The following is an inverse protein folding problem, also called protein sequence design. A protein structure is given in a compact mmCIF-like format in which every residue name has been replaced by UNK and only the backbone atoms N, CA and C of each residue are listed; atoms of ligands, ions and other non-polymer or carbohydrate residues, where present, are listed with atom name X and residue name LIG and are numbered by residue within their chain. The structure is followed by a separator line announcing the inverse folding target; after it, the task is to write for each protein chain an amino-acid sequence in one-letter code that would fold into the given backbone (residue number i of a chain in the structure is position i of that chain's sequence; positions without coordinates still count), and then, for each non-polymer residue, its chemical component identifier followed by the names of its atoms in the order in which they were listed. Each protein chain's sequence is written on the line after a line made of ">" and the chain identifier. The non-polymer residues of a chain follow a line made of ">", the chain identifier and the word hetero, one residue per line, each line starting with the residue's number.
data_IF_123771205601
#
_entry.id   IF_123771205601
#
_cell.length_a   1.000
_cell.length_b   1.000
_cell.length_c   1.000
_cell.angle_alpha   90.00
_cell.angle_beta   90.00
_cell.angle_gamma   90.00
#
_symmetry.space_group_name_H-M   'P 1'
#
loop_
_entity.id
_entity.type
_entity.pdbx_description
1 polymer ?
#
# COMPACT_ATOMS: atom_id res chain seq x y z
N UNK A 1 5.07 -3.76 15.82
CA UNK A 1 5.29 -4.73 15.79
C UNK A 1 6.68 -5.45 16.83
N UNK A 2 6.77 -6.15 18.06
CA UNK A 2 8.39 -6.42 18.35
C UNK A 2 8.85 -7.88 16.86
N UNK A 3 9.42 -7.84 16.92
CA UNK A 3 10.06 -9.72 15.95
C UNK A 3 11.16 -10.08 17.07
N UNK A 4 11.16 -11.56 17.72
CA UNK A 4 12.20 -11.58 18.06
C UNK A 4 13.28 -11.59 16.93
N UNK A 5 14.54 -10.70 16.63
CA UNK A 5 14.96 -10.20 15.82
C UNK A 5 16.23 -10.80 16.61
N UNK A 6 17.70 -11.40 15.52
CA UNK A 6 18.58 -11.38 15.47
C UNK A 6 19.49 -10.34 15.61
N UNK A 7 20.73 -10.28 16.31
CA UNK A 7 21.25 -8.95 17.28
C UNK A 7 21.23 -7.79 16.11
N UNK A 8 21.38 -6.55 16.65
CA UNK A 8 21.73 -5.18 15.98
C UNK A 8 22.52 -5.39 14.78
N UNK A 9 21.84 -4.95 13.69
CA UNK A 9 23.32 -5.00 12.19
C UNK A 9 24.35 -4.32 12.59
N UNK A 10 25.71 -4.44 11.96
CA UNK A 10 26.35 -3.21 12.18
C UNK A 10 26.54 -2.42 11.17
N UNK A 11 26.88 -1.11 11.24
CA UNK A 11 26.78 -0.06 10.29
C UNK A 11 27.50 -0.80 9.06
N UNK A 12 26.72 -0.45 7.53
CA UNK A 12 27.56 -0.46 6.42
C UNK A 12 28.27 0.84 5.84
N UNK A 13 29.77 0.66 5.35
CA UNK A 13 30.29 1.67 5.67
C UNK A 13 29.29 2.98 4.23
N UNK A 14 29.15 4.10 4.26
CA UNK A 14 27.89 5.11 4.27
C UNK A 14 28.54 5.43 2.52
N UNK A 15 29.95 5.55 2.34
CA UNK A 15 30.17 5.71 0.58
C UNK A 15 30.25 5.34 -0.18
N UNK A 16 29.99 3.92 0.47
CA UNK A 16 30.56 2.55 -0.56
C UNK A 16 29.02 1.82 -0.92
N UNK A 17 29.03 0.92 -2.00
CA UNK A 17 27.38 0.20 -2.33
C UNK A 17 27.80 -1.33 -1.10
N UNK A 18 29.12 -1.14 -0.69
CA UNK A 18 28.71 -2.85 0.15
C UNK A 18 28.44 -3.82 -0.73
N UNK A 19 29.05 -4.22 -2.16
CA UNK A 19 28.54 -5.21 -2.43
C UNK A 19 29.01 -6.53 -2.00
N UNK A 20 29.63 -7.35 -1.41
CA UNK A 20 30.24 -8.21 -0.24
C UNK A 20 29.27 -8.45 0.69
N UNK A 21 28.43 -7.68 1.36
CA UNK A 21 27.92 -7.90 2.06
C UNK A 21 26.52 -7.61 2.30
N UNK A 22 25.45 -7.61 1.16
CA UNK A 22 24.48 -7.05 0.66
C UNK A 22 23.82 -8.31 -0.14
N UNK A 23 22.62 -8.47 -0.49
CA UNK A 23 22.00 -8.97 -1.55
C UNK A 23 21.03 -8.69 -1.72
N UNK A 24 21.07 -8.68 -3.30
CA UNK A 24 19.87 -7.58 -4.09
C UNK A 24 18.64 -8.87 -4.56
N UNK A 25 17.83 -8.20 -4.45
CA UNK A 25 16.55 -8.44 -4.70
C UNK A 25 15.68 -7.56 -5.24
N UNK A 26 15.02 -7.52 -6.87
CA UNK A 26 14.26 -7.26 -7.51
C UNK A 26 12.76 -7.33 -7.12
N UNK A 27 11.88 -6.21 -6.52
CA UNK A 27 10.49 -6.09 -5.89
C UNK A 27 9.22 -6.11 -7.27
N UNK A 28 9.11 -6.92 -7.68
CA UNK A 28 7.71 -6.80 -8.38
C UNK A 28 5.89 -7.04 -7.88
N UNK A 29 4.89 -6.83 -8.35
CA UNK A 29 3.93 -7.24 -8.28
C UNK A 29 3.18 -7.77 -8.99
N UNK A 30 2.38 -8.74 -8.77
CA UNK A 30 1.67 -9.67 -9.75
C UNK A 30 -0.04 -9.68 -9.53
N UNK A 31 -0.97 -9.37 -9.38
CA UNK A 31 -1.11 -8.37 -11.67
C UNK A 31 -0.67 -7.05 -11.33
N UNK A 32 -0.35 -6.63 -12.52
CA UNK A 32 0.37 -5.08 -12.49
C UNK A 32 -0.68 -4.55 -12.47
N UNK A 33 -1.96 -4.63 -12.00
CA UNK A 33 -3.38 -3.64 -11.68
C UNK A 33 -2.79 -2.45 -10.84
N UNK A 34 -3.58 -1.32 -11.09
CA UNK A 34 -2.93 -0.65 -10.24
C UNK A 34 -2.02 0.06 -10.07
N UNK A 35 -0.29 -0.24 -10.75
CA UNK A 35 0.90 -0.59 -10.75
C UNK A 35 1.40 0.11 -12.13
N UNK A 36 0.48 -0.17 -13.25
CA UNK A 36 0.85 0.67 -14.78
C UNK A 36 -0.06 1.89 -14.60
N UNK A 37 0.75 2.86 -15.01
CA UNK A 37 0.22 3.79 -14.52
C UNK A 37 0.33 4.75 -16.05
N UNK A 38 -0.80 5.39 -16.93
CA UNK A 38 -0.34 5.99 -17.76
C UNK A 38 0.66 7.49 -18.16
N UNK A 39 1.12 8.02 -16.99
CA UNK A 39 1.60 9.01 -16.70
C UNK A 39 2.82 8.90 -15.52
N UNK A 40 3.97 7.68 -15.71
CA UNK A 40 4.64 7.11 -14.66
C UNK A 40 5.82 8.50 -14.67
N UNK A 41 5.90 8.46 -13.46
CA UNK A 41 7.56 9.09 -13.19
C UNK A 41 8.39 8.81 -13.95
N UNK A 42 9.09 9.74 -15.04
CA UNK A 42 10.14 9.52 -15.91
C UNK A 42 11.15 10.57 -15.73
N UNK A 43 12.49 9.85 -15.37
CA UNK A 43 13.72 11.00 -15.31
C UNK A 43 14.54 11.29 -16.75
N UNK A 44 14.60 12.06 -17.75
CA UNK A 44 15.34 12.42 -18.18
C UNK A 44 17.37 12.58 -18.18
N UNK A 45 18.00 11.68 -18.49
CA UNK A 45 19.37 11.97 -18.24
C UNK A 45 19.99 11.43 -19.94
N UNK A 46 21.04 11.90 -20.39
CA UNK A 46 21.72 12.03 -21.21
C UNK A 46 20.77 11.63 -22.62
N UNK A 47 20.14 12.74 -22.91
CA UNK A 47 18.84 12.46 -23.76
C UNK A 47 17.82 11.00 -24.20
N UNK A 48 18.07 10.13 -22.76
CA UNK A 48 16.97 9.31 -23.10
C UNK A 48 15.88 9.52 -21.46
N UNK A 49 14.91 8.61 -21.55
CA UNK A 49 14.02 8.44 -20.56
C UNK A 49 14.13 7.03 -20.22
N UNK A 50 14.16 7.21 -19.03
CA UNK A 50 14.04 6.60 -17.80
C UNK A 50 12.57 6.22 -16.89
N UNK A 51 11.73 5.19 -17.03
CA UNK A 51 10.40 5.03 -16.63
C UNK A 51 10.87 4.00 -15.61
N UNK A 52 10.03 4.81 -13.99
CA UNK A 52 9.72 3.56 -12.93
C UNK A 52 9.29 2.64 -13.09
N UNK A 53 10.22 1.14 -12.56
CA UNK A 53 10.09 0.15 -12.62
C UNK A 53 10.14 -0.57 -11.24
N UNK A 54 9.47 0.26 -10.31
CA UNK A 54 9.44 -0.35 -8.64
C UNK A 54 10.57 -0.31 -8.28
N UNK A 55 10.69 -0.92 -7.31
CA UNK A 55 11.97 -1.18 -6.03
C UNK A 55 12.95 -2.05 -6.14
N UNK A 56 14.47 -1.81 -6.21
CA UNK A 56 15.14 -3.00 -5.52
C UNK A 56 15.42 -2.99 -4.17
N UNK A 57 15.70 -4.00 -3.76
CA UNK A 57 15.87 -4.24 -2.23
C UNK A 57 16.86 -5.20 -2.10
N UNK A 58 17.88 -4.50 -0.57
CA UNK A 58 18.94 -5.09 -0.38
C UNK A 58 19.34 -5.71 0.80
N UNK A 59 19.14 -6.39 1.19
CA UNK A 59 19.24 -7.44 2.26
C UNK A 59 20.47 -7.59 3.23
N UNK A 60 20.89 -7.80 4.52
CA UNK A 60 21.94 -8.09 5.21
C UNK A 60 22.00 -9.72 4.96
N UNK A 61 21.55 -10.12 4.77
CA UNK A 61 21.46 -11.49 4.67
C UNK A 61 20.20 -12.47 3.53
N UNK A 62 21.05 -13.81 3.11
CA UNK A 62 20.35 -14.24 1.73
C UNK A 62 18.85 -14.43 2.09
N UNK A 63 18.00 -14.22 1.36
CA UNK A 63 16.17 -14.80 1.23
C UNK A 63 16.18 -16.43 0.84
N UNK A 64 16.82 -17.19 1.73
CA UNK A 64 16.44 -18.63 1.22
C UNK A 64 15.07 -18.95 1.49
N UNK A 65 14.64 -19.88 0.92
CA UNK A 65 13.35 -21.17 1.46
C UNK A 65 12.07 -19.63 2.24
N UNK A 66 11.77 -18.53 1.38
CA UNK A 66 10.82 -17.79 1.87
C UNK A 66 9.90 -18.23 0.79
N UNK A 67 8.54 -18.21 1.85
CA UNK A 67 7.92 -18.16 0.18
C UNK A 67 6.91 -16.81 -0.36
N UNK A 68 6.45 -17.07 -1.23
CA UNK A 68 6.21 -15.77 -2.17
C UNK A 68 4.35 -15.04 -1.06
N UNK A 69 4.98 -13.67 -1.34
CA UNK A 69 3.90 -13.18 -0.06
C UNK A 69 3.06 -12.44 -1.13
N UNK A 70 1.73 -12.93 -0.35
CA UNK A 70 0.16 -12.46 -1.24
C UNK A 70 -0.34 -11.55 -0.07
N UNK A 71 -1.10 -10.54 -0.74
CA UNK A 71 -1.72 -9.39 -0.03
C UNK A 71 -2.80 -9.01 -0.76
N UNK A 72 -4.20 -9.17 -0.06
CA UNK A 72 -5.80 -8.55 -1.13
C UNK A 72 -5.09 -7.12 -0.71
N UNK A 73 -5.24 -6.60 -1.45
CA UNK A 73 -5.67 -4.80 -1.40
C UNK A 73 -6.50 -4.62 -2.84
N UNK A 74 -7.71 -3.90 -2.64
CA UNK A 74 -8.51 -3.09 -3.33
C UNK A 74 -9.25 -4.49 -3.66
N UNK A 75 -9.19 -5.45 -3.16
CA UNK A 75 -10.42 -6.35 -3.61
C UNK A 75 -9.69 -7.33 -4.33
N UNK A 76 -8.01 -7.23 -5.08
CA UNK A 76 -7.44 -8.19 -6.13
C UNK A 76 -6.49 -8.58 -5.04
N UNK A 77 -6.51 -10.30 -5.29
CA UNK A 77 -4.88 -10.70 -4.30
C UNK A 77 -3.74 -10.58 -5.77
N UNK A 78 -2.91 -10.09 -4.92
CA UNK A 78 -1.46 -9.88 -5.52
C UNK A 78 -0.39 -10.57 -4.58
N UNK A 79 0.06 -10.84 -5.39
CA UNK A 79 1.74 -11.60 -5.30
C UNK A 79 2.73 -10.36 -5.53
N UNK A 80 3.43 -10.15 -4.00
CA UNK A 80 4.70 -9.33 -4.11
C UNK A 80 5.88 -10.51 -4.52
N UNK A 81 6.75 -10.46 -5.55
CA UNK A 81 7.78 -11.38 -5.86
C UNK A 81 9.14 -10.40 -5.51
N UNK A 82 9.82 -11.03 -4.79
CA UNK A 82 11.53 -10.37 -5.00
C UNK A 82 12.09 -11.26 -5.36
N UNK A 83 12.96 -11.25 -6.43
CA UNK A 83 13.87 -11.77 -7.21
C UNK A 83 15.11 -11.47 -7.27
N UNK A 84 15.93 -12.55 -7.07
CA UNK A 84 17.39 -12.48 -7.10
C UNK A 84 17.70 -12.27 -8.45
N UNK A 85 18.88 -10.87 -8.58
CA UNK A 85 19.09 -10.04 -9.73
C UNK A 85 21.00 -9.73 -9.21
N UNK A 86 21.94 -9.77 -10.15
CA UNK A 86 23.10 -8.84 -10.40
C UNK A 86 22.90 -7.59 -9.29
N UNK A 87 23.73 -7.65 -8.70
CA UNK A 87 24.25 -6.58 -7.93
C UNK A 87 24.00 -4.88 -8.43
N UNK A 88 23.33 -3.53 -8.48
CA UNK A 88 23.91 -3.18 -9.70
C UNK A 88 25.17 -2.05 -9.02
N UNK A 89 26.18 -1.69 -9.77
CA UNK A 89 27.22 -0.93 -9.18
C UNK A 89 27.71 0.10 -8.93
N UNK A 90 26.14 1.20 -9.36
CA UNK A 90 26.35 2.46 -9.44
C UNK A 90 25.31 3.04 -8.64
N UNK A 91 25.63 2.97 -7.33
CA UNK A 91 24.66 3.32 -6.05
C UNK A 91 25.67 3.77 -4.64
N UNK A 92 25.39 4.21 -3.91
CA UNK A 92 26.16 4.40 -2.53
C UNK A 92 24.89 4.14 -1.27
N UNK A 93 25.13 3.82 -0.30
CA UNK A 93 24.62 3.43 0.86
C UNK A 93 23.53 4.60 1.21
N UNK A 94 24.86 5.83 1.31
CA UNK A 94 24.43 6.60 2.17
C UNK A 94 23.09 7.41 1.37
N UNK A 95 23.36 7.47 0.01
CA UNK A 95 22.44 7.43 -1.26
C UNK A 95 20.75 6.98 -1.32
N UNK A 96 20.72 5.67 -0.93
CA UNK A 96 19.64 5.11 -0.38
C UNK A 96 19.25 5.22 1.26
N UNK A 97 19.54 5.60 1.92
CA UNK A 97 19.46 6.10 3.21
C UNK A 97 18.82 7.56 3.02
N UNK A 98 19.23 8.38 2.64
CA UNK A 98 18.87 9.64 2.16
C UNK A 98 17.33 9.89 1.66
N UNK A 99 17.43 8.83 0.64
CA UNK A 99 16.23 8.76 -0.50
C UNK A 99 15.49 7.95 0.59
N UNK A 100 15.34 7.12 1.14
CA UNK A 100 14.77 6.54 2.32
C UNK A 100 14.18 7.17 3.08
N UNK A 101 14.62 8.12 4.07
CA UNK A 101 14.26 8.94 4.68
C UNK A 101 13.40 9.65 4.29
N UNK A 102 13.54 10.70 2.77
CA UNK A 102 12.79 11.56 2.49
C UNK A 102 11.77 10.85 1.90
N UNK A 103 11.30 9.89 1.08
CA UNK A 103 10.34 8.70 0.75
C UNK A 103 9.59 8.47 1.71
N UNK A 104 10.09 7.64 2.61
CA UNK A 104 9.15 6.81 3.70
C UNK A 104 8.84 8.14 4.90
N UNK A 105 9.92 8.95 5.39
CA UNK A 105 9.76 10.01 6.14
C UNK A 105 8.89 10.95 6.04
N UNK A 106 9.66 11.99 5.30
CA UNK A 106 9.23 13.53 4.88
C UNK A 106 7.93 13.11 3.97
N UNK A 107 7.82 12.24 2.88
CA UNK A 107 6.73 12.33 1.96
C UNK A 107 5.61 11.68 2.55
N UNK A 108 5.72 10.25 3.26
CA UNK A 108 4.40 9.21 3.19
C UNK A 108 4.50 9.14 4.83
N UNK A 109 5.22 9.78 5.42
CA UNK A 109 4.82 9.95 6.86
C UNK A 109 4.72 8.33 7.87
N UNK A 110 5.60 7.56 7.29
CA UNK A 110 5.45 6.20 7.85
C UNK A 110 6.28 6.44 8.83
N UNK A 111 6.13 6.97 10.15
CA UNK A 111 6.49 6.99 11.12
C UNK A 111 6.42 5.78 12.08
N UNK A 112 5.52 4.76 12.30
CA UNK A 112 5.80 2.98 12.45
C UNK A 112 6.76 2.52 12.26
N UNK A 113 7.30 2.83 10.72
CA UNK A 113 7.43 1.72 10.59
C UNK A 113 9.00 1.46 10.43
N UNK A 114 9.67 0.47 11.54
CA UNK A 114 10.54 0.49 11.58
C UNK A 114 11.91 -0.34 11.58
N UNK A 115 12.67 -0.49 10.54
CA UNK A 115 13.62 -1.24 9.48
C UNK A 115 14.49 -1.80 11.08
N UNK A 116 15.10 -0.58 11.58
CA UNK A 116 16.48 -0.59 12.66
C UNK A 116 16.09 -1.53 14.01
N UNK A 117 14.99 -2.01 14.19
CA UNK A 117 14.58 -2.51 15.12
C UNK A 117 14.38 -1.73 16.30
N UNK A 118 13.68 -2.33 18.00
CA UNK A 118 13.72 -1.31 19.02
C UNK A 118 15.48 -0.62 19.40
N UNK A 119 15.18 0.81 19.29
CA UNK A 119 16.00 1.33 19.76
C UNK A 119 16.18 1.82 21.13
N UNK A 120 16.87 1.04 22.11
CA UNK A 120 17.08 1.52 22.99
C UNK A 120 18.27 3.00 23.66
N UNK A 121 18.08 3.99 24.69
CA UNK A 121 18.70 5.24 24.27
C UNK A 121 20.32 4.49 24.52
N UNK A 122 20.86 3.75 24.53
CA UNK A 122 22.36 2.98 24.82
C UNK A 122 22.48 2.11 23.53
N UNK A 123 21.46 2.01 22.16
CA UNK A 123 21.67 1.44 21.26
C UNK A 123 22.64 1.49 20.58
N UNK A 124 23.58 1.00 19.92
CA UNK A 124 24.81 1.16 19.22
C UNK A 124 24.10 1.51 17.93
N UNK A 125 24.98 1.87 17.07
CA UNK A 125 24.38 2.62 16.00
C UNK A 125 24.16 1.52 14.99
N UNK A 126 23.23 1.73 14.37
CA UNK A 126 22.28 0.32 13.59
C UNK A 126 21.98 0.67 12.43
N UNK A 127 22.28 -0.55 11.56
CA UNK A 127 22.07 -0.35 9.63
C UNK A 127 20.37 -0.90 10.13
N UNK A 128 19.71 -0.22 8.82
CA UNK A 128 18.13 -0.59 8.47
C UNK A 128 18.26 -1.93 8.21
N UNK A 129 17.73 -3.22 8.67
CA UNK A 129 17.67 -4.43 8.03
C UNK A 129 17.62 -4.34 6.02
N UNK A 130 16.65 -3.84 5.81
CA UNK A 130 16.53 -3.45 4.09
C UNK A 130 16.84 -1.98 3.90
N UNK A 131 18.08 -1.98 2.73
CA UNK A 131 17.89 -0.68 1.77
C UNK A 131 16.68 -0.75 0.81
N UNK A 132 16.05 0.28 0.46
CA UNK A 132 15.23 0.25 -1.14
C UNK A 132 16.41 1.58 -1.82
N UNK A 133 16.42 0.90 -3.52
CA UNK A 133 16.25 1.73 -4.33
C UNK A 133 15.54 1.97 -5.22
N UNK A 134 14.76 2.95 -5.91
CA UNK A 134 14.10 3.59 -7.09
C UNK A 134 14.84 3.07 -8.02
N UNK A 135 14.29 2.01 -9.22
CA UNK A 135 14.95 1.54 -10.17
C UNK A 135 13.76 2.51 -11.02
N UNK A 136 14.64 3.50 -11.99
CA UNK A 136 14.45 3.87 -13.39
C UNK A 136 15.28 3.34 -14.41
N UNK A 137 14.34 2.59 -15.78
CA UNK A 137 15.03 1.74 -16.68
C UNK A 137 14.74 2.34 -17.87
N UNK A 138 15.58 1.73 -18.56
CA UNK A 138 15.15 1.99 -20.24
C UNK A 138 15.22 0.82 -20.71
N UNK A 139 14.75 0.41 -22.07
CA UNK A 139 14.60 -0.98 -22.87
C UNK A 139 15.63 -0.70 -23.97
N UNK A 140 16.33 -1.26 -23.70
CA UNK A 140 17.78 -1.22 -24.87
C UNK A 140 17.22 -2.16 -25.97
N UNK A 141 17.47 -1.90 -27.44
CA UNK A 141 17.31 -2.03 -28.36
C UNK A 141 17.60 -3.88 -29.04
N UNK A 142 18.52 -4.31 -27.84
CA UNK A 142 18.78 -5.56 -28.37
C UNK A 142 18.30 -6.32 -27.15
N UNK A 143 17.32 -6.01 -26.52
CA UNK A 143 16.45 -7.01 -24.90
C UNK A 143 17.05 -6.79 -23.79
N UNK A 144 17.88 -6.10 -23.52
CA UNK A 144 18.32 -5.55 -21.89
C UNK A 144 17.80 -4.06 -21.53
N UNK A 145 18.02 -4.29 -20.43
CA UNK A 145 17.74 -2.90 -19.76
C UNK A 145 18.96 -2.45 -19.01
N UNK A 146 18.65 -1.21 -19.17
CA UNK A 146 19.56 -0.44 -18.37
C UNK A 146 19.12 0.53 -17.37
N UNK A 147 19.67 0.19 -16.07
CA UNK A 147 19.11 1.05 -14.60
C UNK A 147 19.49 2.41 -14.50
N UNK A 148 19.09 3.58 -14.07
CA UNK A 148 19.33 4.45 -13.85
C UNK A 148 20.55 4.59 -12.90
N UNK A 149 21.75 4.89 -12.57
CA UNK A 149 22.49 5.09 -11.58
C UNK A 149 21.43 6.07 -10.40
N UNK A 150 21.84 5.89 -9.01
CA UNK A 150 21.36 6.46 -8.01
C UNK A 150 21.51 7.69 -7.38
N UNK A 151 22.80 8.34 -7.70
CA UNK A 151 23.67 9.56 -7.66
C UNK A 151 22.63 10.69 -8.87
N UNK A 152 22.26 10.21 -9.95
CA UNK A 152 21.89 10.69 -10.99
C UNK A 152 20.17 11.03 -10.60
N UNK A 153 19.30 10.00 -9.95
CA UNK A 153 18.14 10.47 -9.22
C UNK A 153 18.18 11.06 -8.39
N UNK A 154 19.07 11.56 -7.53
CA UNK A 154 19.30 12.32 -6.10
C UNK A 154 19.02 13.74 -6.99
N UNK A 155 20.13 14.01 -8.25
CA UNK A 155 20.65 15.18 -8.88
C UNK A 155 18.84 15.58 -10.02
N UNK A 156 18.18 14.82 -9.98
CA UNK A 156 17.02 14.88 -11.02
C UNK A 156 15.95 15.03 -9.24
N UNK A 157 16.46 14.71 -8.20
CA UNK A 157 15.24 15.45 -7.53
C UNK A 157 15.46 16.52 -6.71
N UNK A 158 16.98 16.82 -6.95
CA UNK A 158 17.32 18.51 -6.72
C UNK A 158 16.86 19.60 -7.63
N UNK A 159 17.17 19.11 -9.25
CA UNK A 159 16.70 19.75 -10.23
C UNK A 159 15.02 20.16 -9.82
N UNK A 160 14.11 19.28 -9.57
CA UNK A 160 13.14 18.90 -9.62
C UNK A 160 12.59 19.98 -8.38
N UNK A 161 13.04 19.95 -7.29
CA UNK A 161 12.85 20.70 -5.97
C UNK A 161 13.08 22.20 -6.04
N UNK A 162 11.87 22.25 -6.63
CA UNK A 162 11.58 24.35 -6.92
C UNK A 162 10.16 24.42 -6.39
N UNK A 163 9.91 25.56 -6.06
CA UNK A 163 8.90 26.12 -5.42
C UNK A 163 7.56 25.42 -6.90
N UNK A 164 6.39 25.38 -6.58
CA UNK A 164 5.16 24.77 -7.56
C UNK A 164 4.37 26.15 -8.04
N UNK A 165 4.48 27.18 -7.52
CA UNK A 165 4.35 28.54 -7.81
C UNK A 165 5.25 29.73 -6.96
N UNK A 166 6.40 29.99 -7.87
CA UNK A 166 6.93 31.09 -7.28
C UNK A 166 6.53 32.06 -7.19
N UNK A 167 6.80 32.91 -5.91
CA UNK A 167 5.91 33.96 -5.43
C UNK A 167 5.71 35.52 -6.80
N UNK A 168 7.08 35.21 -7.27
CA UNK A 168 7.49 36.56 -8.30
C UNK A 168 6.57 36.03 -9.46
N UNK A 169 6.23 34.87 -9.78
CA UNK A 169 5.93 34.71 -11.20
C UNK A 169 4.43 34.47 -11.16
N UNK A 170 3.90 34.89 -10.32
CA UNK A 170 2.05 34.80 -10.01
C UNK A 170 1.52 35.62 -10.89
N UNK A 171 1.82 36.98 -10.94
CA UNK A 171 1.03 37.84 -11.57
C UNK A 171 1.30 37.30 -13.20
N UNK A 172 1.89 37.26 -13.57
CA UNK A 172 2.64 36.66 -14.75
C UNK A 172 2.12 35.09 -15.19
N UNK A 173 2.18 34.30 -14.41
CA UNK A 173 0.95 32.74 -14.52
C UNK A 173 -0.41 33.36 -14.83
N UNK A 174 -1.11 34.43 -14.55
CA UNK A 174 -2.55 34.85 -14.46
C UNK A 174 -2.68 35.22 -15.91
N UNK A 175 -1.28 36.14 -16.17
CA UNK A 175 -1.60 36.57 -17.96
C UNK A 175 -1.38 35.59 -18.93
N UNK A 176 -0.97 34.54 -18.44
CA UNK A 176 -0.52 33.63 -19.34
C UNK A 176 -1.92 33.04 -20.27
N UNK A 177 -1.47 32.45 -21.74
CA UNK A 177 -2.31 32.23 -22.81
C UNK A 177 -2.78 30.78 -21.84
N UNK A 178 -4.04 30.44 -21.84
CA UNK A 178 -4.91 29.20 -21.58
C UNK A 178 -4.04 28.04 -21.81
N UNK A 179 -3.64 27.82 -23.05
CA UNK A 179 -2.80 27.23 -23.75
C UNK A 179 -1.38 26.65 -22.54
N UNK A 180 -0.75 27.84 -22.66
CA UNK A 180 0.71 27.81 -21.81
C UNK A 180 0.63 27.57 -20.18
N UNK A 181 -0.77 28.00 -19.30
CA UNK A 181 -1.00 27.71 -18.17
C UNK A 181 -1.20 26.00 -18.16
N UNK A 182 -2.46 25.57 -19.52
CA UNK A 182 -2.89 24.56 -19.42
C UNK A 182 -1.58 23.34 -19.86
N UNK A 183 -0.71 23.55 -20.40
CA UNK A 183 0.98 22.64 -20.53
C UNK A 183 1.30 22.73 -18.77
N UNK A 184 1.44 23.84 -18.53
CA UNK A 184 1.70 23.98 -16.87
C UNK A 184 0.99 22.73 -16.29
N UNK A 185 -0.09 23.06 -16.43
CA UNK A 185 -1.01 22.48 -15.27
C UNK A 185 -0.85 20.88 -15.56
N UNK A 186 -0.34 20.23 -16.73
CA UNK A 186 -0.64 19.01 -17.23
C UNK A 186 0.50 17.91 -16.78
N UNK A 187 1.87 19.22 -16.71
CA UNK A 187 2.84 18.71 -16.58
C UNK A 187 2.92 18.36 -15.09
N UNK A 188 2.10 19.21 -13.84
CA UNK A 188 2.16 18.82 -12.77
C UNK A 188 1.30 18.18 -11.94
N UNK A 189 0.41 17.84 -13.10
CA UNK A 189 -0.61 16.66 -12.85
C UNK A 189 -0.11 15.28 -12.87
N UNK A 190 -0.84 14.45 -11.47
CA UNK A 190 -0.46 13.54 -10.74
C UNK A 190 1.23 13.80 -10.09
N UNK A 191 1.84 14.87 -9.97
CA UNK A 191 2.81 14.92 -9.16
C UNK A 191 2.30 14.69 -7.35
N UNK A 192 3.30 14.71 -6.53
CA UNK A 192 3.31 15.10 -5.46
C UNK A 192 3.67 16.33 -5.16
N UNK A 193 3.31 16.77 -4.70
CA UNK A 193 3.91 18.14 -3.76
C UNK A 193 4.06 18.39 -2.30
N UNK A 194 4.88 19.15 -1.88
CA UNK A 194 5.66 18.96 -0.72
C UNK A 194 5.27 20.16 0.38
N UNK A 195 4.75 20.27 1.59
CA UNK A 195 4.42 21.75 2.07
C UNK A 195 5.46 21.37 3.17
N UNK A 196 6.53 21.47 3.95
CA UNK A 196 7.32 21.65 5.05
C UNK A 196 6.71 21.97 6.01
N UNK A 197 5.85 21.31 7.03
CA UNK A 197 5.06 21.89 8.23
C UNK A 197 4.05 21.90 8.35
N UNK A 198 3.55 21.72 7.31
CA UNK A 198 1.53 21.00 7.44
C UNK A 198 1.62 19.86 7.49
N UNK A 199 0.15 19.99 8.04
CA UNK A 199 -0.24 18.13 7.90
C UNK A 199 -1.80 18.31 7.27
N UNK A 200 -1.69 17.41 5.78
CA UNK A 200 -0.71 16.70 5.49
C UNK A 200 0.55 17.18 5.12
N UNK A 201 2.15 16.92 5.72
CA UNK A 201 3.02 17.22 4.42
C UNK A 201 2.72 17.58 3.23
N UNK A 202 2.31 16.28 3.23
CA UNK A 202 2.60 16.06 0.63
C UNK A 202 1.51 15.69 0.33
N UNK A 203 1.22 15.89 -0.59
CA UNK A 203 -0.59 15.60 -1.43
C UNK A 203 -0.41 15.50 -2.63
N UNK A 204 -1.36 14.67 -3.80
CA UNK A 204 -0.72 14.44 -5.07
C UNK A 204 -1.49 15.65 -5.95
N UNK A 205 -1.40 16.44 -6.48
CA UNK A 205 -1.91 17.43 -8.04
C UNK A 205 -3.03 16.24 -8.32
N UNK A 206 -4.32 16.86 -8.30
CA UNK A 206 -4.79 15.98 -9.71
C UNK A 206 -5.53 17.18 -10.76
N UNK A 207 -5.63 18.45 -10.04
CA UNK A 207 -5.99 19.61 -11.06
C UNK A 207 -5.28 20.74 -10.19
N UNK A 208 -5.08 21.87 -10.99
CA UNK A 208 -4.72 23.01 -10.45
C UNK A 208 -4.92 24.09 -11.27
N UNK A 209 -5.80 25.20 -10.35
CA UNK A 209 -7.01 26.01 -10.91
C UNK A 209 -6.68 27.32 -10.52
N UNK A 210 -6.17 28.39 -11.64
CA UNK A 210 -5.94 29.55 -11.49
C UNK A 210 -6.61 30.72 -11.26
N UNK A 211 -8.01 30.21 -11.36
CA UNK A 211 -9.17 31.29 -11.69
C UNK A 211 -9.39 32.18 -9.87
N UNK A 212 -9.30 33.27 -9.91
CA UNK A 212 -9.49 33.81 -9.01
C UNK A 212 -10.74 34.64 -8.69
N UNK A 213 -11.64 34.07 -7.52
CA UNK A 213 -13.03 34.77 -6.99
C UNK A 213 -12.69 36.37 -6.59
N UNK A 214 -11.70 36.90 -6.59
CA UNK A 214 -11.71 38.18 -6.19
C UNK A 214 -10.53 38.92 -7.17
N UNK A 215 -11.31 39.70 -8.26
CA UNK A 215 -10.14 40.50 -9.29
C UNK A 215 -9.53 41.56 -8.12
N UNK A 216 -9.30 41.88 -7.41
CA UNK A 216 -9.07 43.05 -6.37
C UNK A 216 -7.52 42.51 -5.73
N UNK A 217 -7.43 41.15 -5.22
CA UNK A 217 -6.49 40.24 -4.69
C UNK A 217 -6.17 39.14 -5.27
N UNK A 218 -4.72 39.41 -5.51
CA UNK A 218 -4.08 38.27 -6.04
C UNK A 218 -3.37 37.18 -5.37
N UNK A 219 -4.36 35.89 -5.86
CA UNK A 219 -4.21 34.91 -4.78
C UNK A 219 -3.08 33.89 -5.59
N UNK A 220 -2.38 33.10 -4.91
CA UNK A 220 -1.70 31.49 -5.44
C UNK A 220 -3.00 31.08 -5.55
N UNK A 221 -2.42 30.17 -7.31
CA UNK A 221 -3.28 28.87 -7.56
C UNK A 221 -4.12 27.82 -6.26
N UNK A 222 -4.98 27.29 -6.96
CA UNK A 222 -5.70 26.21 -5.77
C UNK A 222 -5.09 24.90 -6.40
N UNK A 223 -4.53 24.21 -5.65
CA UNK A 223 -4.42 23.01 -5.77
C UNK A 223 -5.79 22.24 -5.62
N UNK A 224 -6.57 21.20 -6.40
CA UNK A 224 -7.66 20.60 -5.74
C UNK A 224 -6.86 18.78 -6.04
N UNK A 225 -7.60 18.20 -5.06
CA UNK A 225 -6.86 16.83 -4.54
C UNK A 225 -8.08 16.31 -4.21
N UNK A 226 -8.40 15.31 -5.24
CA UNK A 226 -9.80 14.19 -5.39
C UNK A 226 -9.05 13.20 -3.88
N UNK A 227 -9.62 13.36 -3.08
CA UNK A 227 -9.00 12.13 -1.56
C UNK A 227 -10.38 11.04 -1.62
N UNK A 228 -9.83 10.19 -0.67
CA UNK A 228 -10.83 9.07 -0.46
C UNK A 228 -11.01 9.04 1.14
N UNK A 229 -11.82 9.61 1.50
CA UNK A 229 -12.46 9.55 3.28
C UNK A 229 -12.42 8.37 4.18
N UNK A 230 -11.53 7.50 4.66
CA UNK A 230 -11.75 6.96 5.49
C UNK A 230 -13.27 6.26 5.96
N UNK A 231 -13.71 5.17 5.43
CA UNK A 231 -14.78 4.66 5.67
C UNK A 231 -15.58 4.89 6.79
N UNK A 232 -14.63 4.65 8.40
CA UNK A 232 -14.56 5.08 9.32
C UNK A 232 -15.18 7.09 9.68
N UNK A 233 -15.00 7.33 8.94
CA UNK A 233 -15.42 8.73 8.98
C UNK A 233 -16.31 9.15 7.83
N UNK A 234 -16.79 8.22 6.66
CA UNK A 234 -17.43 8.37 5.51
C UNK A 234 -19.10 7.71 6.33
N UNK A 235 -20.00 7.13 5.58
CA UNK A 235 -21.66 7.40 5.82
C UNK A 235 -21.54 5.71 6.65
N UNK A 236 -20.62 5.29 6.37
CA UNK A 236 -19.86 3.94 6.57
C UNK A 236 -19.82 3.52 8.36
N UNK A 237 -19.47 4.96 9.24
CA UNK A 237 -18.99 4.96 10.55
C UNK A 237 -20.54 5.41 10.87
N UNK A 238 -21.64 6.17 10.35
CA UNK A 238 -22.48 7.14 10.88
C UNK A 238 -23.16 5.46 11.83
N UNK A 239 -23.69 5.86 13.34
CA UNK A 239 -24.27 4.65 13.94
C UNK A 239 -25.48 4.45 12.73
N UNK A 240 -26.31 5.46 12.91
CA UNK A 240 -27.88 5.46 12.65
C UNK A 240 -27.62 4.66 11.27
N UNK A 241 -26.66 5.01 9.81
CA UNK A 241 -26.88 3.79 8.88
C UNK A 241 -26.16 2.36 8.82
N UNK A 242 -25.52 2.19 9.97
CA UNK A 242 -25.24 1.08 10.35
C UNK A 242 -26.65 -0.30 10.98
N UNK A 243 -27.10 0.53 11.88
CA UNK A 243 -28.52 0.12 12.53
C UNK A 243 -29.73 -0.23 11.27
N UNK A 244 -29.83 1.18 10.13
CA UNK A 244 -30.81 0.55 9.09
C UNK A 244 -29.86 -0.55 8.30
N UNK A 245 -28.65 -0.23 7.57
CA UNK A 245 -28.14 -1.53 6.90
C UNK A 245 -28.19 -2.78 7.45
N UNK A 246 -28.02 -2.83 8.91
CA UNK A 246 -28.12 -4.30 9.87
C UNK A 246 -29.76 -4.84 9.46
N UNK A 247 -30.70 -3.90 9.76
CA UNK A 247 -32.12 -3.82 10.07
C UNK A 247 -32.68 -4.37 8.05
N UNK A 248 -31.99 -3.42 7.56
CA UNK A 248 -32.36 -4.23 6.12
C UNK A 248 -32.03 -5.35 5.14
N UNK A 249 -30.55 -5.80 5.57
CA UNK A 249 -30.07 -6.99 5.44
C UNK A 249 -30.81 -8.31 5.90
N UNK A 250 -31.25 -7.95 7.52
CA UNK A 250 -31.85 -9.02 8.13
C UNK A 250 -33.41 -9.10 7.59
N UNK A 251 -33.89 -8.27 7.23
CA UNK A 251 -35.55 -8.06 6.24
C UNK A 251 -35.60 -8.61 5.40
N UNK A 252 -34.19 -8.67 4.37
CA UNK A 252 -33.86 -9.49 2.87
C UNK A 252 -33.81 -10.58 3.20
N UNK A 253 -32.49 -10.89 3.97
CA UNK A 253 -32.49 -12.48 3.95
C UNK A 253 -34.03 -13.30 4.75
N UNK A 254 -35.18 -12.79 5.13
CA UNK A 254 -36.13 -13.18 5.90
C UNK A 254 -37.32 -13.41 5.15
N UNK A 255 -37.28 -11.72 4.53
CA UNK A 255 -37.93 -12.48 2.92
C UNK A 255 -37.72 -12.98 2.06
N UNK A 256 -36.20 -13.62 1.62
CA UNK A 256 -35.35 -15.11 0.67
C UNK A 256 -36.13 -16.16 1.47
N UNK A 257 -36.05 -16.54 2.74
CA UNK A 257 -36.49 -18.00 3.49
C UNK A 257 -38.32 -17.42 3.82
N UNK A 258 -39.22 -17.12 3.36
CA UNK A 258 -40.11 -16.35 3.96
C UNK A 258 -41.42 -17.44 2.21
N UNK A 259 -42.20 -18.53 3.21
CA UNK A 259 -42.52 -19.03 2.01
C UNK A 259 -43.59 -18.12 1.76
N UNK A 260 -44.66 -17.26 2.32
CA UNK A 260 -45.07 -16.42 1.35
C UNK A 260 -44.71 -15.25 1.55
N UNK A 261 -44.21 -14.11 0.78
CA UNK A 261 -43.87 -12.76 1.01
C UNK A 261 -45.30 -11.48 0.90
N UNK A 262 -45.31 -10.82 2.04
CA UNK A 262 -46.70 -9.90 2.13
C UNK A 262 -46.05 -8.45 1.04
N UNK A 263 -47.22 -7.70 0.41
CA UNK A 263 -46.70 -7.37 -0.53
C UNK A 263 -46.38 -5.79 0.71
N UNK A 264 -46.50 -5.30 2.00
CA UNK A 264 -46.18 -4.22 2.76
C UNK A 264 -44.81 -4.86 3.29
N UNK A 265 -44.52 -6.26 3.36
CA UNK A 265 -42.57 -5.98 3.63
C UNK A 265 -41.69 -6.01 2.25
N UNK A 266 -42.40 -6.37 1.40
CA UNK A 266 -41.67 -5.93 0.26
C UNK A 266 -41.46 -3.86 -0.11
N UNK A 267 -42.97 -3.58 0.72
CA UNK A 267 -42.88 -1.89 0.59
C UNK A 267 -41.89 -1.45 1.66
N UNK A 268 -41.70 -2.21 2.93
CA UNK A 268 -40.76 -1.65 3.96
C UNK A 268 -39.65 -1.74 3.39
N UNK A 269 -39.20 -3.11 2.60
CA UNK A 269 -37.19 -3.30 1.90
C UNK A 269 -37.57 -1.71 1.15
N UNK A 270 -38.24 -1.72 0.36
CA UNK A 270 -37.81 -0.73 -0.52
C UNK A 270 -37.65 0.94 -0.04
N UNK A 271 -38.72 0.81 1.22
CA UNK A 271 -38.75 1.85 1.84
C UNK A 271 -37.08 2.50 2.90
N UNK A 272 -36.73 1.34 3.35
CA UNK A 272 -35.20 1.24 4.13
C UNK A 272 -34.21 1.07 3.28
N UNK A 273 -34.49 0.91 2.04
CA UNK A 273 -33.16 1.02 0.80
C UNK A 273 -33.25 2.43 0.21
N UNK A 274 -34.33 2.91 0.14
CA UNK A 274 -34.66 4.54 -0.10
C UNK A 274 -34.01 5.31 1.29
N UNK A 275 -34.24 5.08 2.64
CA UNK A 275 -33.52 6.10 3.22
C UNK A 275 -31.92 5.02 3.16
N UNK A 276 -31.55 4.15 3.08
CA UNK A 276 -30.05 4.19 3.07
C UNK A 276 -29.30 4.73 1.55
N UNK A 277 -30.35 5.48 0.44
CA UNK A 277 -29.61 5.95 -0.26
C UNK A 277 -29.94 7.26 -0.19
N UNK A 278 -30.80 7.86 0.49
CA UNK A 278 -30.31 9.22 0.83
C UNK A 278 -29.68 9.70 2.34
N UNK A 279 -29.19 8.33 2.65
CA UNK A 279 -27.79 8.88 3.42
C UNK A 279 -27.01 8.90 2.73
N UNK A 280 -26.23 7.85 1.35
CA UNK A 280 -25.42 7.93 1.27
C UNK A 280 -25.56 9.21 -0.05
N UNK A 281 -25.88 9.89 -0.52
CA UNK A 281 -25.99 11.14 -1.33
C UNK A 281 -25.62 12.36 -0.87
N UNK A 282 -25.70 12.25 0.58
CA UNK A 282 -25.60 13.27 2.09
C UNK A 282 -24.22 13.74 1.32
N UNK A 283 -23.72 14.89 0.58
CA UNK A 283 -22.43 15.75 0.57
C UNK A 283 -21.28 15.42 1.57
N UNK A 284 -21.92 15.61 2.84
CA UNK A 284 -21.14 15.86 3.86
C UNK A 284 -20.16 14.07 4.61
N UNK A 285 -21.05 13.43 3.87
CA UNK A 285 -20.79 11.57 4.39
C UNK A 285 -19.83 11.09 2.73
N UNK A 286 -20.16 11.34 1.67
CA UNK A 286 -19.19 11.44 1.08
C UNK A 286 -17.59 10.67 1.04
N UNK A 287 -17.49 9.25 0.43
CA UNK A 287 -15.90 8.97 0.77
C UNK A 287 -15.06 9.70 -0.24
N UNK A 288 -15.84 9.81 -1.87
CA UNK A 288 -14.69 10.43 -2.34
C UNK A 288 -14.87 12.22 -1.87
N UNK A 289 -13.91 13.44 -1.34
CA UNK A 289 -14.03 14.11 -1.07
C UNK A 289 -13.06 15.01 -2.09
N UNK A 290 -13.95 16.23 -2.43
CA UNK A 290 -12.63 16.89 -3.40
C UNK A 290 -11.85 18.35 -1.99
N UNK A 291 -10.97 18.19 -1.85
CA UNK A 291 -10.08 18.98 -1.24
C UNK A 291 -9.54 20.17 -1.95
N UNK A 292 -9.88 21.47 -1.85
CA UNK A 292 -8.96 22.57 -1.99
C UNK A 292 -7.80 22.88 -1.09
N UNK A 293 -6.98 23.22 -1.44
CA UNK A 293 -5.85 23.98 -1.06
C UNK A 293 -5.00 25.24 -1.61
N UNK A 294 -4.41 26.07 -1.24
CA UNK A 294 -3.73 26.83 -1.64
C UNK A 294 -2.45 26.57 -2.11
N UNK A 295 -1.51 26.74 -3.22
CA UNK A 295 -0.32 26.11 -3.63
C UNK A 295 0.58 26.61 -2.87
N UNK A 296 0.36 27.93 -2.21
CA UNK A 296 1.54 28.55 -1.24
C UNK A 296 2.45 27.89 -0.72
N UNK A 297 3.82 27.92 -0.71
CA UNK A 297 4.60 27.63 0.53
C UNK A 297 4.42 25.75 -0.18
N UNK A 298 4.14 25.16 -1.13
CA UNK A 298 4.13 23.48 -2.06
C UNK A 298 5.69 23.84 -2.63
N UNK A 299 6.05 22.52 -2.54
CA UNK A 299 7.39 22.75 -3.47
C UNK A 299 7.05 20.91 -4.47
N UNK A 300 7.46 21.33 -5.68
CA UNK A 300 7.31 20.07 -6.19
C UNK A 300 9.00 19.05 -6.20
N UNK A 301 8.37 17.87 -6.05
CA UNK A 301 8.90 16.91 -5.75
C UNK A 301 9.55 15.69 -6.62
N UNK A 302 8.98 15.82 -8.08
CA UNK A 302 9.43 15.18 -9.22
C UNK A 302 9.04 13.61 -9.20
N UNK A 303 8.38 13.49 -7.85
CA UNK A 303 7.78 12.00 -7.24
C UNK A 303 6.33 11.87 -7.98
N UNK A 304 5.90 10.79 -8.69
CA UNK A 304 4.60 10.96 -9.09
C UNK A 304 3.69 9.37 -7.97
N UNK A 305 2.49 9.41 -8.34
CA UNK A 305 1.88 8.60 -7.59
C UNK A 305 2.42 6.99 -7.57
N UNK A 306 2.97 6.99 -8.44
CA UNK A 306 3.15 5.67 -8.71
C UNK A 306 4.35 5.29 -8.17
N UNK A 307 5.23 5.71 -7.51
CA UNK A 307 6.49 5.34 -6.77
C UNK A 307 5.79 4.99 -5.57
N UNK A 308 4.78 5.85 -5.34
CA UNK A 308 4.10 5.88 -3.70
C UNK A 308 2.72 4.95 -3.36
N UNK A 309 2.82 4.48 -4.81
CA UNK A 309 1.76 3.08 -4.51
C UNK A 309 2.79 1.92 -4.67
N UNK A 310 3.67 1.83 -5.31
CA UNK A 310 5.03 0.57 -5.12
C UNK A 310 5.54 0.82 -3.27
N UNK A 311 5.80 1.59 -3.16
CA UNK A 311 6.61 2.12 -1.63
C UNK A 311 5.40 1.43 -0.76
N UNK A 312 3.81 1.76 -0.66
CA UNK A 312 3.03 1.21 0.00
C UNK A 312 3.11 -0.69 0.75
N UNK A 313 3.78 -0.92 -0.09
CA UNK A 313 3.89 -2.65 -0.68
C UNK A 313 4.89 -3.07 0.10
N UNK A 314 6.20 -2.20 0.00
CA UNK A 314 7.37 -2.66 0.65
C UNK A 314 7.09 -3.18 2.33
N UNK A 315 6.33 -2.51 3.24
CA UNK A 315 6.12 -2.66 4.46
C UNK A 315 5.51 -3.86 4.95
N UNK A 316 4.60 -4.40 3.45
CA UNK A 316 4.29 -5.61 4.03
C UNK A 316 5.03 -7.09 3.69
N UNK A 317 5.89 -6.24 2.20
CA UNK A 317 6.94 -7.66 1.98
C UNK A 317 7.89 -7.69 3.72
N UNK A 318 8.39 -6.26 3.70
CA UNK A 318 9.44 -6.63 5.18
C UNK A 318 9.07 -7.05 6.02
N UNK A 319 7.88 -7.09 6.38
CA UNK A 319 7.18 -7.49 7.47
C UNK A 319 7.14 -9.31 7.77
N UNK A 320 6.36 -9.47 6.13
CA UNK A 320 6.59 -11.17 5.47
C UNK A 320 7.91 -11.45 5.59
N UNK A 321 9.10 -10.96 5.18
CA UNK A 321 10.39 -11.77 5.41
C UNK A 321 11.19 -11.72 6.47
N UNK A 322 10.61 -10.66 7.54
CA UNK A 322 11.03 -10.91 9.12
C UNK A 322 10.19 -11.92 9.71
N UNK A 323 9.17 -11.90 9.56
CA UNK A 323 8.76 -12.96 10.01
C UNK A 323 9.06 -14.92 9.59
N UNK A 324 9.21 -14.67 8.45
CA UNK A 324 9.53 -15.79 7.84
C UNK A 324 11.25 -16.38 8.52
N UNK A 325 11.66 -14.86 8.81
CA UNK A 325 13.34 -15.35 9.62
C UNK A 325 13.10 -15.81 10.72
N UNK A 326 12.13 -14.78 11.90
CA UNK A 326 11.39 -15.84 12.97
C UNK A 326 11.00 -16.88 12.87
N UNK A 327 10.46 -17.64 12.17
CA UNK A 327 9.80 -18.91 11.96
C UNK A 327 10.97 -19.95 11.94
N UNK A 328 12.34 -19.60 10.91
CA UNK A 328 12.83 -20.40 10.42
C UNK A 328 13.95 -20.28 12.01
N UNK A 329 14.01 -19.37 12.75
CA UNK A 329 15.00 -18.92 14.21
C UNK A 329 13.67 -20.29 14.73
N UNK A 330 12.43 -20.21 15.12
CA UNK A 330 11.48 -20.90 15.43
C UNK A 330 11.66 -22.32 15.35
N UNK A 331 12.23 -22.91 14.26
CA UNK A 331 12.66 -24.65 13.79
C UNK A 331 13.54 -24.73 14.48
N UNK A 332 14.58 -24.04 14.25
CA UNK A 332 15.86 -24.34 15.33
C UNK A 332 15.51 -24.59 16.91
N UNK A 333 14.46 -24.12 17.18
CA UNK A 333 14.18 -24.12 18.88
C UNK A 333 13.60 -25.11 18.97
N UNK A 334 12.71 -25.78 17.88
CA UNK A 334 11.62 -26.71 18.33
C UNK A 334 12.34 -28.18 17.46
N UNK A 335 13.59 -28.27 16.90
CA UNK A 335 14.64 -29.23 16.64
C UNK A 335 13.79 -29.58 15.46
N UNK A 336 13.12 -29.23 14.70
CA UNK A 336 12.04 -29.66 13.73
C UNK A 336 12.11 -28.37 12.96
N UNK A 337 12.51 -29.12 11.42
CA UNK A 337 12.59 -27.90 10.33
C UNK A 337 11.33 -28.24 9.31
N UNK A 338 10.16 -27.48 9.15
CA UNK A 338 8.82 -27.26 8.51
C UNK A 338 9.65 -27.17 7.00
N UNK A 339 9.53 -27.89 6.28
CA UNK A 339 9.39 -28.26 4.90
C UNK A 339 8.38 -27.74 4.30
N UNK A 340 7.38 -27.42 4.29
CA UNK A 340 6.00 -26.30 4.07
C UNK A 340 6.33 -25.22 4.98
N UNK A 341 6.48 -23.89 4.86
CA UNK A 341 6.85 -22.69 5.19
C UNK A 341 5.57 -22.11 4.86
N UNK A 342 4.71 -22.16 4.29
CA UNK A 342 3.35 -21.81 4.14
C UNK A 342 2.73 -22.46 5.15
N UNK A 343 2.54 -24.00 5.81
CA UNK A 343 1.89 -24.37 5.90
C UNK A 343 1.99 -23.70 7.97
N UNK A 344 3.68 -23.55 8.12
CA UNK A 344 3.90 -23.60 9.14
C UNK A 344 3.41 -22.03 9.76
N UNK A 345 3.67 -20.99 8.66
CA UNK A 345 2.71 -19.69 8.68
C UNK A 345 1.04 -19.76 8.90
N UNK A 346 0.54 -20.81 8.43
CA UNK A 346 -0.71 -21.10 8.56
C UNK A 346 -1.27 -21.41 10.09
N UNK A 347 -0.43 -22.25 10.37
CA UNK A 347 -0.71 -22.95 11.55
C UNK A 347 -0.55 -21.62 13.11
N UNK A 348 0.42 -20.86 12.97
CA UNK A 348 0.72 -19.23 13.46
C UNK A 348 -0.15 -18.41 13.32
N UNK A 349 -1.04 -18.66 12.08
CA UNK A 349 -2.13 -17.64 11.59
C UNK A 349 -3.57 -17.50 12.73
N UNK A 350 -3.61 -17.16 13.64
CA UNK A 350 -4.88 -16.53 14.46
C UNK A 350 -6.39 -15.99 13.74
N UNK A 351 -7.30 -16.64 14.14
CA UNK A 351 -8.29 -16.24 13.43
C UNK A 351 -8.71 -14.59 13.30
N UNK A 352 -8.57 -14.49 14.27
CA UNK A 352 -8.60 -12.80 14.25
C UNK A 352 -8.08 -11.95 13.54
N UNK A 353 -6.78 -12.36 13.24
CA UNK A 353 -5.90 -12.03 12.21
C UNK A 353 -6.40 -11.12 10.83
N UNK A 354 -6.39 -9.77 10.48
CA UNK A 354 -6.40 -9.25 9.67
C UNK A 354 -5.21 -9.29 8.95
N UNK A 355 -5.20 -9.00 7.37
CA UNK A 355 -4.08 -8.37 7.42
C UNK A 355 -3.82 -6.83 6.95
N UNK A 356 -3.26 -6.52 8.26
CA UNK A 356 -2.21 -5.39 7.85
C UNK A 356 -1.15 -4.85 7.56
N UNK A 357 -1.17 -3.63 7.06
CA UNK A 357 0.26 -3.22 6.18
C UNK A 357 1.74 -3.73 6.66
N UNK A 358 1.76 -4.58 7.04
CA UNK A 358 3.07 -4.66 8.06
C UNK A 358 3.49 -3.70 9.40
N UNK A 359 2.36 -2.62 8.92
CA UNK A 359 2.59 -1.29 10.09
C UNK A 359 0.93 -0.75 10.29
N UNK A 360 1.69 0.19 11.48
CA UNK A 360 -0.13 1.13 11.76
C UNK A 360 -0.86 1.17 10.66
N UNK A 361 -1.75 0.47 10.02
CA UNK A 361 -3.14 0.62 8.74
C UNK A 361 -3.53 2.16 8.66
N UNK A 362 -3.63 3.00 9.36
CA UNK A 362 -3.98 4.27 9.36
C UNK A 362 -3.27 5.21 9.06
N UNK A 363 -1.66 5.01 9.34
CA UNK A 363 -0.58 5.61 8.72
C UNK A 363 -0.68 5.61 6.68
N UNK A 364 -0.95 4.32 6.62
CA UNK A 364 -0.92 3.43 5.21
C UNK A 364 -2.13 4.05 4.44
N UNK A 365 -3.00 3.84 4.92
CA UNK A 365 -4.43 4.60 4.67
C UNK A 365 -4.36 6.17 4.06
N UNK A 366 -3.96 6.87 5.15
CA UNK A 366 -3.75 8.32 4.73
C UNK A 366 -2.86 8.64 4.01
N UNK A 367 -1.87 7.69 3.93
CA UNK A 367 -0.45 8.05 3.03
C UNK A 367 -0.81 7.75 1.58
N UNK A 368 -1.69 6.57 1.26
CA UNK A 368 -2.43 6.05 0.24
C UNK A 368 -3.98 6.99 -0.51
N UNK A 369 -4.43 7.65 0.90
CA UNK A 369 -5.30 8.61 0.27
C UNK A 369 -4.85 10.05 -0.15
N UNK A 370 -3.83 10.29 -0.11
CA UNK A 370 -3.00 11.83 -0.41
C UNK A 370 -1.92 11.69 -1.35
N UNK A 371 -1.33 10.54 -1.25
CA UNK A 371 -0.20 10.62 -2.41
C UNK A 371 -0.38 9.35 -3.49
N UNK A 372 -1.33 8.45 -2.82
CA UNK A 372 -1.67 7.14 -4.08
C UNK A 372 -2.62 7.24 -5.46
N UNK A 373 -2.85 6.85 -6.12
CA UNK A 373 -3.44 6.85 -7.13
C UNK A 373 -5.11 7.42 -7.19
N UNK A 374 -5.55 8.01 -7.64
CA UNK A 374 -6.86 8.78 -7.93
C UNK A 374 -8.01 7.46 -7.47
N UNK A 375 -8.37 6.32 -8.49
CA UNK A 375 -9.25 5.96 -8.74
C UNK A 375 -8.26 4.68 -8.99
N UNK A 376 -8.25 3.58 -7.72
CA UNK A 376 -7.93 2.30 -8.30
C UNK A 376 -8.11 1.60 -8.39
N UNK A 377 -8.66 0.46 -9.66
CA UNK A 377 -9.80 -0.70 -9.93
C UNK A 377 -9.77 -1.32 -8.55
N UNK A 378 -11.26 -1.60 -8.67
CA UNK A 378 -11.27 -2.87 -6.87
C UNK A 378 -12.11 -4.00 -8.08
N UNK A 379 -11.11 -5.02 -7.26
CA UNK A 379 -11.72 -6.35 -7.94
C UNK A 379 -13.34 -7.15 -7.18
N UNK A 380 -13.71 -7.91 -7.63
CA UNK A 380 -14.82 -8.72 -6.62
C UNK A 380 -14.51 -8.46 -4.99
N UNK A 381 -15.46 -7.95 -4.44
CA UNK A 381 -15.92 -8.32 -2.87
C UNK A 381 -16.09 -9.63 -2.51
N UNK A 382 -16.42 -10.59 -3.35
CA UNK A 382 -16.50 -12.22 -2.71
C UNK A 382 -15.20 -12.54 -2.48
N UNK A 383 -14.28 -11.92 -3.02
CA UNK A 383 -12.92 -12.63 -2.15
C UNK A 383 -12.90 -12.96 -0.78
N UNK A 384 -13.15 -11.26 0.30
CA UNK A 384 -12.94 -11.97 1.09
C UNK A 384 -14.08 -12.87 2.31
N UNK A 385 -15.62 -13.25 1.39
CA UNK A 385 -16.21 -13.56 1.97
C UNK A 385 -16.53 -14.96 1.68
N UNK A 386 -16.30 -15.10 0.52
CA UNK A 386 -16.33 -16.65 -0.10
C UNK A 386 -15.86 -17.90 0.24
N UNK A 387 -14.63 -17.45 1.58
CA UNK A 387 -13.97 -18.69 2.22
C UNK A 387 -13.88 -18.35 3.47
N UNK A 388 -14.03 -17.02 4.09
CA UNK A 388 -14.32 -16.61 5.38
C UNK A 388 -15.41 -16.96 6.31
N UNK A 389 -16.94 -16.89 5.35
CA UNK A 389 -17.85 -16.55 6.15
C UNK A 389 -18.37 -17.91 6.11
N UNK A 390 -18.46 -18.31 7.49
CA UNK A 390 -18.73 -19.94 8.28
C UNK A 390 -20.60 -19.96 8.48
N UNK A 391 -21.10 -18.32 9.20
CA UNK A 391 -22.03 -18.60 10.04
C UNK A 391 -23.53 -18.29 8.88
N UNK A 392 -24.34 -18.76 9.70
CA UNK A 392 -25.88 -19.08 9.28
C UNK A 392 -26.29 -20.36 8.42
N UNK A 393 -27.88 -20.16 8.07
CA UNK A 393 -27.90 -21.88 7.91
C UNK A 393 -27.48 -22.11 5.94
N UNK A 394 -27.98 -21.18 5.31
CA UNK A 394 -27.34 -21.23 3.87
C UNK A 394 -26.09 -22.08 3.85
N UNK A 395 -25.46 -21.40 4.59
CA UNK A 395 -23.40 -21.32 4.26
C UNK A 395 -23.49 -22.49 4.94
N UNK A 396 -24.01 -22.80 6.29
CA UNK A 396 -23.54 -24.09 6.48
C UNK A 396 -24.11 -25.45 5.69
N UNK A 397 -25.79 -25.24 5.21
CA UNK A 397 -26.38 -26.36 4.00
C UNK A 397 -24.95 -26.53 2.54
N UNK A 398 -24.61 -25.27 2.51
CA UNK A 398 -23.83 -25.56 1.40
C UNK A 398 -22.19 -25.86 1.66
N UNK A 399 -22.28 -25.82 2.73
CA UNK A 399 -20.82 -26.53 2.85
C UNK A 399 -20.98 -27.77 3.33
N UNK A 400 -22.57 -28.02 4.12
CA UNK A 400 -22.58 -29.52 4.16
C UNK A 400 -22.69 -30.57 3.17
N UNK A 401 -23.08 -29.70 1.45
CA UNK A 401 -22.93 -30.06 0.46
C UNK A 401 -22.11 -30.81 -0.38
N UNK A 402 -21.06 -29.88 0.09
CA UNK A 402 -19.84 -29.97 -0.67
C UNK A 402 -19.67 -31.61 -0.16
N UNK A 403 -19.19 -32.44 -1.57
CA UNK A 403 -18.80 -33.54 -1.25
C UNK A 403 -17.23 -33.58 -0.87
N UNK A 404 -16.57 -34.65 0.09
CA UNK A 404 -15.55 -35.17 -0.37
C UNK A 404 -14.64 -34.70 -1.70
N UNK A 405 -13.60 -34.52 -1.83
CA UNK A 405 -12.30 -34.82 -2.67
C UNK A 405 -11.41 -35.81 -2.36
N UNK A 406 -10.93 -36.93 -3.43
CA UNK A 406 -10.53 -37.89 -3.23
C UNK A 406 -8.78 -37.74 -3.36
N UNK A 407 -8.44 -36.04 -3.74
CA UNK A 407 -7.30 -35.65 -4.08
C UNK A 407 -7.17 -34.50 -3.06
N UNK A 408 -6.10 -34.47 -1.87
CA UNK A 408 -6.04 -33.70 -1.05
C UNK A 408 -5.74 -32.06 -1.58
N UNK A 409 -6.87 -31.48 -0.96
CA UNK A 409 -6.43 -30.41 -1.81
C UNK A 409 -6.13 -29.12 -0.55
N UNK A 410 -5.49 -28.29 -0.92
CA UNK A 410 -5.41 -27.22 0.35
C UNK A 410 -6.35 -26.43 0.59
N UNK A 411 -6.76 -26.23 2.14
CA UNK A 411 -7.58 -25.27 2.35
C UNK A 411 -7.54 -23.84 1.64
N UNK A 412 -8.59 -23.44 1.55
CA UNK A 412 -8.82 -22.13 1.20
C UNK A 412 -9.13 -21.39 2.53
N UNK A 413 -9.18 -21.76 3.98
CA UNK A 413 -9.04 -21.18 5.09
C UNK A 413 -7.62 -20.57 5.30
N UNK A 414 -7.45 -19.35 5.88
CA UNK A 414 -6.08 -18.72 5.89
C UNK A 414 -5.35 -18.60 6.97
N UNK A 415 -6.29 -19.51 8.38
CA UNK A 415 -5.84 -19.48 9.66
C UNK A 415 -6.04 -20.98 10.36
N UNK A 416 -5.44 -21.05 11.93
CA UNK A 416 -5.32 -22.09 12.10
C UNK A 416 -6.49 -22.91 12.33
N UNK A 417 -7.80 -22.84 13.05
CA UNK A 417 -8.40 -23.84 13.39
C UNK A 417 -8.38 -25.01 12.99
N UNK A 418 -8.33 -25.57 11.57
CA UNK A 418 -8.74 -26.70 11.47
C UNK A 418 -7.40 -27.32 12.14
N UNK A 419 -6.31 -26.67 12.18
CA UNK A 419 -5.02 -27.12 12.90
C UNK A 419 -5.48 -27.24 13.89
N UNK A 420 -5.53 -26.90 14.63
CA UNK A 420 -5.97 -26.55 16.36
C UNK A 420 -6.41 -27.84 16.08
N UNK A 421 -8.23 -28.28 15.53
CA UNK A 421 -8.57 -29.26 16.17
C UNK A 421 -7.93 -30.55 15.44
N UNK A 422 -6.95 -30.94 14.69
CA UNK A 422 -6.36 -31.95 14.33
C UNK A 422 -5.30 -31.97 15.68
N UNK A 423 -4.49 -31.41 15.69
CA UNK A 423 -3.56 -31.09 17.12
C UNK A 423 -3.79 -31.75 18.26
N UNK A 424 -5.09 -30.81 18.95
CA UNK A 424 -6.06 -31.41 20.17
C UNK A 424 -6.31 -32.89 19.84
N UNK A 425 -7.08 -33.59 18.74
CA UNK A 425 -7.03 -34.95 18.49
C UNK A 425 -5.73 -36.09 18.57
N UNK A 426 -4.30 -35.41 18.18
CA UNK A 426 -2.94 -36.05 17.96
C UNK A 426 -2.56 -36.41 19.29
N UNK A 427 -3.17 -34.88 20.04
CA UNK A 427 -2.51 -34.87 21.56
C UNK A 427 -2.81 -35.83 22.11
N UNK A 428 -4.28 -35.84 22.37
CA UNK A 428 -5.15 -37.02 22.89
C UNK A 428 -4.98 -38.34 22.87
N UNK A 429 -4.13 -38.48 21.46
CA UNK A 429 -3.87 -40.21 21.05
C UNK A 429 -2.54 -40.50 21.38
N UNK A 430 -1.50 -39.45 21.93
CA UNK A 430 -0.82 -39.77 21.98
C UNK A 430 -0.23 -39.97 23.85
N UNK A 431 -0.88 -39.03 24.02
CA UNK A 431 -1.38 -39.16 25.69
C UNK A 431 -2.41 -40.62 26.58
N UNK A 432 -2.76 -41.28 25.41
CA UNK A 432 -3.74 -42.15 25.84
C UNK A 432 -2.65 -43.51 25.70
#
# INVERSE_FOLDING_TARGET
>A
FSFFSPQAIKPCRPMTNNAGRLFHYRITVSPPTNFLTDRPTVIEYDDHEYIFEGFSMFAHAPLTNIPLCKVIRFNIDYTIHFIEEMMPENFCVKGLELFSLFLFRDILELYDWNLKGPLFEDSPPCCPRFHFMPRFVRFLPDGGKEVLSMHQILLYLLRCSKALVPEEEIANMLQWEELEWQKYAEECKGMIVTNPGTKPSSVRIDQLDREQFNPDVITFPIIVHFGIRPAQLSYAGDPQYQKLWKSYVKLRHLLANSPKVKQTDKQKLAQREEALQKIRQKNTMRREVTVELSSQGFWKTGIRSDVCQHAMMLPVLTHHIRYHQCLMHLDKLIGYTFQDRCLLQLAMTHPSHHLNFGMNPDHARNSLSNCGIRQPKYGDRKVHHMHMRKKGINTLINIMSRLGQDDPTPSRINHNERLEFLGDAVVEFLTR
#
